data_IF_294167444393
#
_entry.id   IF_294167444393
#
_cell.length_a   1.000
_cell.length_b   1.000
_cell.length_c   1.000
_cell.angle_alpha   90.00
_cell.angle_beta   90.00
_cell.angle_gamma   90.00
#
_symmetry.space_group_name_H-M   'P 1'
#
loop_
_entity.id
_entity.type
_entity.pdbx_description
1 polymer ?
#
# COMPACT_ATOMS: atom_id res chain seq x y z
N UNK A 1 -16.82 -11.98 -1.10
CA UNK A 1 -16.00 -11.36 -0.67
C UNK A 1 -14.85 -11.58 0.49
N UNK A 2 -13.42 -12.11 0.99
CA UNK A 2 -13.09 -12.92 1.60
C UNK A 2 -13.02 -12.37 2.76
N UNK A 3 -13.44 -12.87 4.21
CA UNK A 3 -13.29 -13.03 5.10
C UNK A 3 -12.73 -13.76 5.60
N UNK A 4 -11.72 -13.12 6.63
CA UNK A 4 -10.12 -14.08 7.00
C UNK A 4 -10.45 -15.42 8.01
N UNK A 5 -11.99 -16.06 8.34
CA UNK A 5 -11.95 -16.75 8.87
C UNK A 5 -13.60 -17.53 8.75
N UNK A 6 -13.88 -18.06 9.02
CA UNK A 6 -15.42 -19.19 8.99
C UNK A 6 -16.11 -18.18 10.39
N UNK A 7 -15.60 -17.38 11.22
CA UNK A 7 -15.84 -16.83 12.44
C UNK A 7 -17.16 -15.77 12.27
N UNK A 8 -16.46 -15.09 10.96
CA UNK A 8 -16.95 -13.74 10.77
C UNK A 8 -16.71 -12.54 11.81
N UNK A 9 -15.87 -11.95 12.77
CA UNK A 9 -15.89 -11.82 13.78
C UNK A 9 -15.12 -9.98 13.22
N UNK A 10 -15.23 -10.04 12.26
CA UNK A 10 -14.15 -8.73 12.03
C UNK A 10 -13.04 -7.93 12.30
N UNK A 11 -12.24 -9.32 13.23
CA UNK A 11 -11.49 -8.43 14.46
C UNK A 11 -9.66 -9.18 13.72
N UNK A 12 -8.81 -7.89 14.12
CA UNK A 12 -7.57 -8.32 13.42
C UNK A 12 -6.71 -8.83 14.50
N UNK A 13 -5.89 -9.65 14.45
CA UNK A 13 -5.54 -10.59 15.72
C UNK A 13 -4.37 -9.61 16.38
N UNK A 14 -4.02 -8.66 15.71
CA UNK A 14 -3.28 -7.51 15.95
C UNK A 14 -3.55 -6.93 17.43
N UNK A 15 -3.02 -6.38 18.59
CA UNK A 15 -3.33 -5.56 19.49
C UNK A 15 -3.25 -4.28 19.15
N UNK A 16 -3.83 -3.68 18.66
CA UNK A 16 -3.08 -2.24 18.21
C UNK A 16 -3.20 -1.05 19.75
N UNK A 17 -3.53 -1.53 20.79
CA UNK A 17 -3.63 -0.39 21.68
C UNK A 17 -2.75 -0.02 22.33
N UNK A 18 -1.64 0.09 21.95
CA UNK A 18 -0.12 0.18 21.76
C UNK A 18 0.43 1.38 20.64
N UNK A 19 -0.58 1.03 19.35
CA UNK A 19 -0.44 1.84 18.61
C UNK A 19 -0.99 3.13 18.63
N UNK A 20 -0.47 4.29 19.41
CA UNK A 20 -0.96 5.47 19.24
C UNK A 20 -1.67 6.55 17.76
N UNK A 21 -1.25 5.81 17.00
CA UNK A 21 -1.42 6.22 15.77
C UNK A 21 -0.65 7.46 15.27
N UNK A 22 1.15 7.25 15.66
CA UNK A 22 1.60 8.29 15.40
C UNK A 22 2.18 8.37 13.85
N UNK A 23 2.67 9.44 13.22
CA UNK A 23 2.80 9.02 11.94
C UNK A 23 4.45 8.43 11.66
N UNK A 24 4.37 7.37 10.87
CA UNK A 24 6.06 6.63 10.92
C UNK A 24 6.68 7.16 9.89
N UNK A 25 5.99 7.63 9.06
CA UNK A 25 6.73 8.34 7.90
C UNK A 25 5.84 8.81 6.78
N UNK A 26 6.30 10.36 5.67
CA UNK A 26 5.74 10.74 4.98
C UNK A 26 6.10 10.78 3.61
N UNK A 27 5.34 10.52 2.48
CA UNK A 27 6.38 10.68 0.99
C UNK A 27 5.26 11.39 0.07
N UNK A 28 6.32 12.31 -0.58
CA UNK A 28 5.60 12.99 -1.30
C UNK A 28 5.34 12.89 -2.99
N UNK A 29 4.30 12.71 -3.59
CA UNK A 29 4.65 12.24 -4.65
C UNK A 29 4.40 13.29 -5.70
N UNK A 30 4.29 13.32 -7.13
CA UNK A 30 4.37 14.29 -8.22
C UNK A 30 2.73 15.08 -8.13
N UNK A 31 1.67 14.42 -7.92
CA UNK A 31 0.91 14.20 -8.42
C UNK A 31 -0.39 13.78 -7.56
N UNK A 32 -1.86 13.63 -7.42
CA UNK A 32 -3.01 13.00 -6.45
C UNK A 32 -2.72 11.55 -7.00
N UNK A 33 -3.49 10.92 -5.69
CA UNK A 33 -3.10 9.25 -5.72
C UNK A 33 -4.62 9.07 -5.77
N UNK A 34 -5.21 8.53 -6.73
CA UNK A 34 -6.21 8.19 -6.93
C UNK A 34 -6.28 6.49 -6.89
N UNK A 35 -5.26 5.99 -6.74
CA UNK A 35 -5.36 4.63 -6.38
C UNK A 35 -5.49 3.93 -5.01
N UNK A 36 -5.72 2.51 -4.87
CA UNK A 36 -5.57 2.24 -3.10
C UNK A 36 -4.30 1.97 -3.24
N UNK A 37 -3.30 1.81 -2.19
CA UNK A 37 -2.17 1.24 -1.87
C UNK A 37 -2.54 0.21 -1.91
N UNK A 38 -1.00 -0.95 -2.33
CA UNK A 38 -0.88 -2.52 -1.94
C UNK A 38 0.16 -2.86 -0.74
N UNK A 39 0.27 -3.12 0.00
CA UNK A 39 1.30 -3.98 0.63
C UNK A 39 1.61 -4.97 -0.08
N UNK A 40 3.49 -5.48 -0.25
CA UNK A 40 3.16 -6.95 -0.39
C UNK A 40 3.99 -7.68 0.56
N UNK A 41 4.11 -8.63 0.98
CA UNK A 41 4.08 -9.46 2.36
C UNK A 41 5.67 -9.46 2.71
N UNK A 42 6.99 -8.73 1.61
CA UNK A 42 8.13 -7.80 2.04
C UNK A 42 8.05 -6.27 3.44
N UNK A 43 6.94 -5.80 3.22
CA UNK A 43 6.33 -4.73 3.60
C UNK A 43 6.35 -3.75 2.18
N UNK A 44 6.98 -4.05 1.27
CA UNK A 44 6.69 -2.56 -0.11
C UNK A 44 5.50 -2.17 0.16
N UNK A 45 5.24 -0.95 0.34
CA UNK A 45 4.36 -0.40 -0.25
C UNK A 45 4.27 0.37 -1.82
N UNK A 46 3.53 -0.34 -2.12
CA UNK A 46 3.29 0.23 -3.86
C UNK A 46 2.29 1.24 -4.22
N UNK A 47 2.13 2.41 -4.14
CA UNK A 47 1.61 3.58 -4.83
C UNK A 47 1.31 3.75 -6.46
N UNK A 48 0.25 4.07 -7.05
CA UNK A 48 0.12 4.51 -8.18
C UNK A 48 -0.32 6.12 -7.76
N UNK A 49 0.15 6.52 -8.88
CA UNK A 49 -0.07 8.27 -8.91
C UNK A 49 -0.42 8.89 -10.14
N UNK A 50 -1.26 9.50 -10.00
CA UNK A 50 -1.79 9.93 -11.69
C UNK A 50 -0.54 11.21 -12.31
N UNK A 51 0.17 11.10 -12.19
CA UNK A 51 1.44 11.85 -12.82
C UNK A 51 2.25 10.70 -13.35
N UNK A 52 1.66 9.12 -13.78
CA UNK A 52 1.62 8.62 -14.96
C UNK A 52 2.91 7.75 -13.60
N UNK A 53 3.24 7.63 -12.74
CA UNK A 53 4.29 6.59 -11.91
C UNK A 53 3.86 5.74 -11.12
N UNK A 54 4.23 4.31 -10.57
CA UNK A 54 3.88 3.89 -10.17
C UNK A 54 5.51 3.64 -9.11
N UNK A 55 4.49 4.17 -7.54
CA UNK A 55 6.45 4.47 -6.94
C UNK A 55 5.87 2.59 -5.84
N UNK A 56 7.59 2.29 -5.59
CA UNK A 56 8.15 1.16 -4.84
C UNK A 56 8.41 1.64 -3.40
N UNK A 57 7.93 1.71 -2.22
CA UNK A 57 8.23 2.03 -0.85
C UNK A 57 8.88 1.52 -0.18
N UNK A 58 9.47 1.17 0.71
CA UNK A 58 10.04 0.16 1.70
C UNK A 58 9.13 0.42 2.64
N UNK A 59 9.35 0.05 3.84
CA UNK A 59 8.69 -0.19 5.24
C UNK A 59 8.71 1.41 5.62
N UNK A 60 9.96 1.75 5.73
CA UNK A 60 10.62 3.04 6.06
C UNK A 60 10.16 4.31 5.51
N UNK A 61 9.28 4.38 4.35
CA UNK A 61 8.71 5.13 3.99
C UNK A 61 9.89 6.27 2.91
N UNK A 62 10.82 5.51 2.21
CA UNK A 62 11.98 5.47 1.53
C UNK A 62 11.71 4.61 0.14
N UNK A 63 11.81 5.39 -0.86
CA UNK A 63 12.05 5.04 -2.24
C UNK A 63 12.93 3.62 -2.84
N UNK A 64 11.86 3.11 -2.50
CA UNK A 64 12.78 1.68 -3.67
C UNK A 64 12.75 1.78 -5.06
N UNK A 65 11.94 2.17 -5.77
CA UNK A 65 12.08 2.04 -7.37
C UNK A 65 10.83 3.28 -7.24
N UNK A 66 10.41 4.15 -8.51
CA UNK A 66 9.45 4.62 -9.37
C UNK A 66 9.42 3.80 -11.18
N UNK A 67 8.59 3.68 -11.20
CA UNK A 67 8.35 3.31 -12.47
C UNK A 67 7.35 4.52 -13.87
N UNK A 68 7.24 4.57 -14.89
CA UNK A 68 6.69 5.54 -15.54
C UNK A 68 5.49 4.37 -16.28
N UNK A 69 4.24 4.75 -16.08
CA UNK A 69 3.43 3.99 -16.71
C UNK A 69 2.88 4.86 -17.43
N UNK A 70 2.69 4.11 -19.22
CA UNK A 70 2.08 4.88 -19.95
C UNK A 70 0.93 4.66 -20.31
N UNK A 71 -0.22 4.72 -18.93
CA UNK A 71 -1.53 4.03 -19.59
C UNK A 71 -2.61 4.45 -18.18
N UNK A 72 -3.53 5.03 -17.54
CA UNK A 72 -4.51 5.20 -16.98
C UNK A 72 -4.93 4.13 -15.94
N UNK A 73 -4.29 4.39 -14.75
CA UNK A 73 -3.37 4.05 -13.45
C UNK A 73 -4.97 3.60 -12.92
N UNK A 74 -5.34 2.05 -13.30
CA UNK A 74 -6.09 1.56 -12.17
C UNK A 74 -5.45 1.34 -11.05
N UNK A 75 -6.30 0.34 -9.90
CA UNK A 75 -5.92 0.17 -8.69
C UNK A 75 -4.87 -0.88 -8.85
N UNK A 76 -3.40 -0.74 -8.05
CA UNK A 76 -2.59 -2.23 -8.25
C UNK A 76 -3.15 -2.93 -7.42
N UNK A 77 -2.90 -4.36 -7.75
CA UNK A 77 -3.69 -5.56 -6.83
C UNK A 77 -2.59 -6.73 -7.05
N UNK A 78 -1.75 -6.37 -5.23
CA UNK A 78 -0.79 -7.99 -5.39
C UNK A 78 -1.32 -8.87 -5.55
N UNK A 79 -0.64 -9.99 -6.25
CA UNK A 79 -0.96 -10.94 -5.73
C UNK A 79 -0.51 -11.79 -4.52
N UNK A 80 -0.59 -13.48 -4.40
CA UNK A 80 0.08 -14.02 -3.07
C UNK A 80 1.94 -13.98 -3.70
N UNK A 81 1.95 -14.00 -4.97
CA UNK A 81 3.65 -14.33 -5.11
C UNK A 81 4.74 -12.88 -5.09
N UNK A 82 3.44 -11.45 -4.80
CA UNK A 82 4.82 -10.78 -4.54
C UNK A 82 5.29 -9.77 -5.84
#
# INVERSE_FOLDING_TARGET
MFGYNAQHTGQCPYDTSENNGTLKWKFKTGSQIESSPAIALDGTVYIASTDNYLYALKPDGTLKWKYQVNSYLSSPAIGFDG
#
